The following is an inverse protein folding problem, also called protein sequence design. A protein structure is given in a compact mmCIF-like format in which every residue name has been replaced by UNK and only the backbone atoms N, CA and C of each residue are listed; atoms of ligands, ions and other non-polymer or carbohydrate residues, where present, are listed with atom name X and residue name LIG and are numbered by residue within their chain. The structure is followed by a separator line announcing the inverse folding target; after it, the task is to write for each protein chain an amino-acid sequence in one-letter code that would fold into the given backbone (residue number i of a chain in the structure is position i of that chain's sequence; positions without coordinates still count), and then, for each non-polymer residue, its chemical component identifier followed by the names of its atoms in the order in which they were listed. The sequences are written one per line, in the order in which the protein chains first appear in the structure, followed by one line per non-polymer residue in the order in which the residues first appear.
data_IF_466640302981
#
_entry.id   IF_466640302981
#
_cell.length_a   1.000
_cell.length_b   1.000
_cell.length_c   1.000
_cell.angle_alpha   90.00
_cell.angle_beta   90.00
_cell.angle_gamma   90.00
#
_symmetry.space_group_name_H-M   'P 1'
#
loop_
_entity.id
_entity.type
_entity.pdbx_description
1 polymer ?
2 non-polymer ?
3 non-polymer ?
4 water ?
#
# COMPACT_ATOMS: atom_id res chain seq x y z
N UNK A 1 -26.02 -5.24 -0.11
CA UNK A 1 -25.93 -4.24 -1.22
C UNK A 1 -24.47 -3.88 -1.51
N UNK A 2 -24.12 -3.91 -2.79
CA UNK A 2 -22.76 -3.63 -3.26
C UNK A 2 -22.37 -2.17 -3.13
N UNK A 3 -21.12 -1.94 -2.70
CA UNK A 3 -20.47 -0.62 -2.77
C UNK A 3 -20.59 -0.09 -4.19
N UNK A 4 -21.26 1.06 -4.34
CA UNK A 4 -21.46 1.66 -5.66
C UNK A 4 -20.16 2.14 -6.31
N UNK A 5 -19.33 2.84 -5.55
CA UNK A 5 -18.07 3.39 -6.06
C UNK A 5 -18.25 4.41 -7.20
N UNK A 6 -19.43 5.03 -7.25
CA UNK A 6 -19.82 5.97 -8.31
C UNK A 6 -19.65 7.44 -7.93
N UNK A 7 -19.29 7.66 -6.67
CA UNK A 7 -19.12 9.00 -6.13
C UNK A 7 -17.67 9.46 -6.27
N UNK A 8 -17.47 10.78 -6.34
CA UNK A 8 -16.12 11.33 -6.42
C UNK A 8 -15.44 11.39 -5.05
N UNK A 9 -14.13 11.61 -5.04
CA UNK A 9 -13.38 11.81 -3.81
C UNK A 9 -13.85 13.05 -3.08
N UNK A 10 -13.93 12.96 -1.75
CA UNK A 10 -14.26 14.11 -0.91
C UNK A 10 -13.23 15.23 -1.05
N UNK A 11 -13.71 16.50 -1.09
CA UNK A 11 -12.75 17.61 -0.99
C UNK A 11 -12.18 17.66 0.41
N UNK A 12 -10.88 17.90 0.51
CA UNK A 12 -10.17 17.88 1.80
C UNK A 12 -9.19 19.03 1.90
N UNK A 13 -8.74 19.32 3.12
CA UNK A 13 -7.76 20.38 3.36
C UNK A 13 -6.50 19.81 3.99
N UNK A 14 -6.64 18.63 4.60
CA UNK A 14 -5.56 18.05 5.36
C UNK A 14 -5.94 16.69 5.92
N UNK A 15 -5.07 16.19 6.80
CA UNK A 15 -5.12 14.82 7.26
C UNK A 15 -5.20 14.76 8.79
N UNK A 16 -6.24 14.11 9.29
CA UNK A 16 -6.46 13.97 10.73
C UNK A 16 -6.05 12.57 11.19
N UNK A 17 -5.37 12.46 12.35
CA UNK A 17 -4.90 11.14 12.81
C UNK A 17 -6.08 10.22 13.03
N UNK A 18 -5.95 9.00 12.51
CA UNK A 18 -7.02 8.02 12.58
C UNK A 18 -6.67 6.87 13.52
N UNK A 19 -5.49 6.29 13.36
CA UNK A 19 -5.08 5.17 14.21
C UNK A 19 -3.58 5.14 14.47
N UNK A 20 -3.20 4.40 15.50
CA UNK A 20 -1.82 4.07 15.82
C UNK A 20 -1.88 2.81 16.67
N UNK A 21 -1.21 1.74 16.22
CA UNK A 21 -1.36 0.45 16.89
C UNK A 21 -0.31 0.17 17.96
N UNK A 22 0.79 0.93 17.95
CA UNK A 22 1.86 0.77 18.95
C UNK A 22 2.37 -0.69 19.06
N UNK A 23 2.32 -1.41 17.95
CA UNK A 23 2.51 -2.85 17.95
C UNK A 23 3.84 -3.32 18.52
N UNK A 24 4.91 -2.62 18.14
CA UNK A 24 6.24 -3.06 18.51
C UNK A 24 6.52 -2.77 19.99
N UNK A 25 6.09 -1.60 20.44
CA UNK A 25 6.12 -1.23 21.86
C UNK A 25 5.41 -2.27 22.72
N UNK A 26 4.22 -2.68 22.27
CA UNK A 26 3.40 -3.63 23.02
C UNK A 26 4.02 -5.03 22.97
N UNK A 27 4.61 -5.34 21.82
CA UNK A 27 5.22 -6.67 21.57
C UNK A 27 6.49 -6.94 22.36
N UNK A 28 7.06 -5.91 22.96
CA UNK A 28 8.19 -6.06 23.86
C UNK A 28 7.86 -7.05 24.99
N UNK A 29 6.60 -7.06 25.42
CA UNK A 29 6.12 -7.98 26.46
C UNK A 29 4.98 -8.88 25.97
N UNK A 30 4.04 -8.29 25.23
CA UNK A 30 2.84 -9.02 24.81
C UNK A 30 3.09 -9.93 23.62
N UNK A 31 2.09 -10.75 23.32
CA UNK A 31 2.20 -11.73 22.24
C UNK A 31 1.72 -11.10 20.93
N UNK A 32 2.64 -10.40 20.28
CA UNK A 32 2.35 -9.64 19.06
C UNK A 32 3.13 -10.24 17.90
N UNK A 33 2.45 -10.45 16.78
CA UNK A 33 3.10 -11.02 15.59
C UNK A 33 4.24 -10.15 15.09
N UNK A 34 5.32 -10.80 14.66
CA UNK A 34 6.27 -10.20 13.74
C UNK A 34 5.54 -10.08 12.38
N UNK A 35 5.45 -8.85 11.86
CA UNK A 35 4.73 -8.59 10.60
C UNK A 35 5.51 -7.65 9.71
N UNK A 36 5.13 -7.57 8.44
CA UNK A 36 5.44 -6.43 7.61
C UNK A 36 4.36 -6.34 6.54
N UNK A 37 4.44 -5.31 5.71
CA UNK A 37 3.44 -5.08 4.66
C UNK A 37 2.00 -5.03 5.24
N UNK A 38 1.75 -4.15 6.24
CA UNK A 38 0.37 -4.03 6.69
C UNK A 38 -0.41 -3.12 5.75
N UNK A 39 -1.73 -3.24 5.78
CA UNK A 39 -2.60 -2.29 5.09
C UNK A 39 -3.99 -2.28 5.71
N UNK A 40 -4.70 -1.19 5.52
CA UNK A 40 -6.05 -1.04 6.05
C UNK A 40 -7.03 -1.10 4.89
N UNK A 41 -8.17 -1.74 5.13
CA UNK A 41 -9.27 -1.74 4.17
C UNK A 41 -10.57 -1.79 4.97
N UNK A 42 -11.61 -1.16 4.43
CA UNK A 42 -12.90 -1.06 5.12
C UNK A 42 -14.04 -1.71 4.34
N UNK A 43 -15.11 -2.07 5.04
CA UNK A 43 -16.35 -2.53 4.40
C UNK A 43 -17.43 -1.44 4.49
N UNK A 44 -18.69 -1.86 4.41
CA UNK A 44 -19.81 -0.95 4.66
C UNK A 44 -20.04 -0.82 6.18
N UNK A 45 -19.33 -1.62 6.97
CA UNK A 45 -19.56 -1.68 8.43
C UNK A 45 -18.32 -1.50 9.30
N UNK A 46 -17.16 -1.97 8.86
CA UNK A 46 -15.97 -1.95 9.70
C UNK A 46 -14.69 -1.62 8.93
N UNK A 47 -13.62 -1.31 9.67
CA UNK A 47 -12.29 -1.14 9.09
C UNK A 47 -11.31 -2.11 9.74
N UNK A 48 -10.52 -2.80 8.92
CA UNK A 48 -9.60 -3.81 9.43
C UNK A 48 -8.18 -3.53 8.97
N UNK A 49 -7.20 -3.91 9.79
CA UNK A 49 -5.81 -3.91 9.36
C UNK A 49 -5.45 -5.30 8.90
N UNK A 50 -4.97 -5.41 7.67
CA UNK A 50 -4.44 -6.65 7.14
C UNK A 50 -2.93 -6.61 7.24
N UNK A 51 -2.28 -7.77 7.31
CA UNK A 51 -0.82 -7.81 7.46
C UNK A 51 -0.25 -9.18 7.12
N UNK A 52 1.03 -9.20 6.76
CA UNK A 52 1.73 -10.42 6.47
C UNK A 52 2.57 -10.78 7.69
N UNK A 53 2.15 -11.80 8.42
CA UNK A 53 2.87 -12.23 9.60
C UNK A 53 4.11 -12.96 9.10
N UNK A 54 5.06 -13.18 10.00
CA UNK A 54 6.18 -14.06 9.73
C UNK A 54 6.00 -15.41 10.43
N UNK A 55 4.76 -15.68 10.82
CA UNK A 55 4.41 -16.90 11.59
C UNK A 55 5.19 -16.99 12.88
N UNK A 56 5.39 -15.84 13.54
CA UNK A 56 6.22 -15.74 14.74
C UNK A 56 5.88 -14.47 15.54
N UNK A 57 6.23 -14.48 16.82
CA UNK A 57 5.99 -13.36 17.73
C UNK A 57 7.26 -12.58 18.06
N UNK A 58 7.09 -11.29 18.33
CA UNK A 58 8.18 -10.41 18.72
C UNK A 58 8.85 -10.87 20.01
N UNK A 59 10.15 -10.64 20.10
CA UNK A 59 10.97 -11.02 21.26
C UNK A 59 11.06 -12.54 21.50
N UNK A 60 10.82 -13.32 20.45
CA UNK A 60 10.97 -14.77 20.48
C UNK A 60 12.01 -15.19 19.44
N UNK A 61 12.70 -16.29 19.68
CA UNK A 61 13.76 -16.76 18.77
C UNK A 61 13.30 -16.96 17.32
N UNK A 62 12.03 -17.30 17.13
CA UNK A 62 11.51 -17.52 15.76
C UNK A 62 11.40 -16.22 14.94
N UNK A 63 11.63 -15.08 15.59
CA UNK A 63 11.74 -13.79 14.89
C UNK A 63 13.10 -13.63 14.17
N UNK A 64 14.02 -14.54 14.43
CA UNK A 64 15.33 -14.58 13.76
C UNK A 64 15.20 -14.63 12.25
N UNK A 65 15.87 -13.70 11.55
CA UNK A 65 15.94 -13.68 10.10
C UNK A 65 14.73 -13.11 9.38
N UNK A 66 13.88 -12.39 10.10
CA UNK A 66 12.60 -11.93 9.53
C UNK A 66 12.72 -10.69 8.63
N UNK A 67 13.96 -10.26 8.37
CA UNK A 67 14.21 -9.31 7.29
C UNK A 67 13.84 -9.95 5.95
N UNK A 68 13.89 -11.28 5.91
CA UNK A 68 13.63 -12.09 4.71
C UNK A 68 12.20 -11.91 4.22
N UNK A 69 12.04 -11.73 2.91
CA UNK A 69 10.75 -11.37 2.31
C UNK A 69 9.74 -12.51 2.16
N UNK A 70 10.22 -13.71 1.81
CA UNK A 70 9.30 -14.78 1.43
C UNK A 70 9.63 -16.08 2.14
N UNK A 71 8.60 -16.76 2.63
CA UNK A 71 8.74 -18.04 3.32
C UNK A 71 7.39 -18.75 3.30
N UNK A 72 7.39 -20.07 3.57
CA UNK A 72 6.13 -20.83 3.67
C UNK A 72 5.30 -20.49 4.90
N UNK A 73 5.90 -19.81 5.87
CA UNK A 73 5.25 -19.54 7.14
C UNK A 73 4.51 -18.21 7.15
N UNK A 74 4.79 -17.37 6.17
CA UNK A 74 4.15 -16.06 6.07
C UNK A 74 2.66 -16.25 5.82
N UNK A 75 1.85 -15.57 6.62
CA UNK A 75 0.40 -15.65 6.47
C UNK A 75 -0.24 -14.27 6.48
N UNK A 76 -1.26 -14.12 5.64
CA UNK A 76 -2.12 -12.97 5.70
C UNK A 76 -3.17 -13.14 6.80
N UNK A 77 -3.21 -12.18 7.70
CA UNK A 77 -4.17 -12.16 8.79
C UNK A 77 -4.74 -10.75 8.91
N UNK A 78 -5.80 -10.58 9.70
CA UNK A 78 -6.38 -9.27 9.92
C UNK A 78 -6.88 -9.10 11.34
N UNK A 79 -6.91 -7.85 11.81
CA UNK A 79 -7.50 -7.50 13.09
C UNK A 79 -8.18 -6.12 12.97
N UNK A 80 -9.08 -5.78 13.93
CA UNK A 80 -9.65 -4.43 13.92
C UNK A 80 -8.56 -3.34 13.91
N UNK A 81 -8.83 -2.23 13.22
CA UNK A 81 -7.85 -1.15 13.09
C UNK A 81 -7.37 -0.61 14.44
N UNK A 82 -6.06 -0.35 14.56
CA UNK A 82 -5.50 0.28 15.75
C UNK A 82 -5.12 -0.67 16.87
N UNK A 83 -5.44 -1.95 16.70
CA UNK A 83 -5.11 -2.98 17.69
C UNK A 83 -3.80 -3.64 17.29
N UNK A 84 -2.99 -4.01 18.27
CA UNK A 84 -1.74 -4.72 18.01
C UNK A 84 -2.07 -6.13 17.52
N UNK A 85 -1.48 -6.55 16.39
CA UNK A 85 -1.75 -7.86 15.78
C UNK A 85 -1.25 -9.02 16.63
N UNK A 86 -2.19 -9.78 17.17
CA UNK A 86 -1.90 -10.86 18.11
C UNK A 86 -2.61 -12.14 17.68
N UNK A 87 -2.06 -13.32 18.00
CA UNK A 87 -2.83 -14.55 17.78
C UNK A 87 -4.17 -14.58 18.52
N UNK A 88 -4.36 -13.66 19.47
CA UNK A 88 -5.60 -13.67 20.26
C UNK A 88 -6.68 -12.73 19.71
N UNK A 89 -6.32 -11.85 18.77
CA UNK A 89 -7.28 -10.90 18.19
C UNK A 89 -7.33 -10.89 16.66
N UNK A 90 -6.52 -11.75 16.02
CA UNK A 90 -6.41 -11.78 14.56
C UNK A 90 -7.14 -12.94 13.90
N UNK A 91 -7.80 -12.62 12.79
CA UNK A 91 -8.48 -13.59 11.93
C UNK A 91 -7.49 -14.09 10.91
N UNK A 92 -7.45 -15.41 10.68
CA UNK A 92 -6.61 -15.94 9.62
C UNK A 92 -7.28 -15.71 8.27
N UNK A 93 -6.52 -15.22 7.29
CA UNK A 93 -7.07 -14.97 5.97
C UNK A 93 -6.53 -15.95 4.91
N UNK A 94 -5.21 -16.05 4.78
CA UNK A 94 -4.58 -16.80 3.70
C UNK A 94 -3.11 -17.09 3.98
N UNK A 95 -2.59 -18.14 3.35
CA UNK A 95 -1.15 -18.38 3.35
C UNK A 95 -0.55 -17.47 2.26
N UNK A 96 0.32 -16.55 2.65
CA UNK A 96 0.77 -15.50 1.72
C UNK A 96 2.07 -14.80 2.11
N UNK A 97 2.92 -14.54 1.12
CA UNK A 97 4.04 -13.58 1.25
C UNK A 97 3.86 -12.31 0.40
N UNK A 98 2.73 -12.24 -0.30
CA UNK A 98 2.28 -11.03 -1.00
C UNK A 98 0.76 -11.07 -1.00
N UNK A 99 0.12 -9.93 -0.77
CA UNK A 99 -1.34 -9.94 -0.59
C UNK A 99 -2.11 -8.70 -1.06
N UNK A 100 -3.42 -8.88 -1.22
CA UNK A 100 -4.37 -7.76 -1.36
C UNK A 100 -5.69 -8.16 -0.74
N UNK A 101 -6.52 -7.17 -0.42
CA UNK A 101 -7.83 -7.46 0.16
C UNK A 101 -8.75 -6.28 -0.04
N UNK A 102 -10.03 -6.55 -0.20
CA UNK A 102 -11.04 -5.49 -0.28
C UNK A 102 -12.44 -6.07 -0.15
N UNK A 103 -13.37 -5.23 0.29
CA UNK A 103 -14.75 -5.64 0.54
C UNK A 103 -15.65 -5.01 -0.52
N UNK A 104 -16.53 -5.81 -1.13
CA UNK A 104 -17.37 -5.29 -2.21
C UNK A 104 -18.74 -4.78 -1.73
N UNK A 105 -18.94 -4.77 -0.42
CA UNK A 105 -20.23 -4.44 0.18
C UNK A 105 -21.01 -5.66 0.65
N UNK A 106 -20.61 -6.83 0.17
CA UNK A 106 -21.19 -8.11 0.58
C UNK A 106 -20.21 -8.93 1.39
N UNK A 107 -19.03 -9.19 0.81
CA UNK A 107 -18.02 -10.03 1.45
C UNK A 107 -16.60 -9.55 1.22
N UNK A 108 -15.68 -10.04 2.06
CA UNK A 108 -14.25 -9.80 1.89
C UNK A 108 -13.69 -10.63 0.76
N UNK A 109 -13.00 -9.96 -0.15
CA UNK A 109 -12.15 -10.65 -1.11
C UNK A 109 -10.73 -10.55 -0.57
N UNK A 110 -10.05 -11.68 -0.44
CA UNK A 110 -8.63 -11.69 -0.10
C UNK A 110 -7.80 -12.38 -1.19
N UNK A 111 -6.61 -11.85 -1.44
CA UNK A 111 -5.71 -12.42 -2.42
C UNK A 111 -4.41 -12.72 -1.72
N UNK A 112 -3.99 -13.98 -1.75
CA UNK A 112 -2.77 -14.40 -1.07
C UNK A 112 -1.86 -15.19 -1.98
N UNK A 113 -0.63 -14.71 -2.15
CA UNK A 113 0.37 -15.36 -3.00
C UNK A 113 1.37 -16.13 -2.14
N UNK A 114 1.48 -17.44 -2.39
CA UNK A 114 2.47 -18.30 -1.75
C UNK A 114 3.06 -19.24 -2.81
N UNK A 115 3.94 -20.14 -2.41
CA UNK A 115 4.62 -21.01 -3.35
C UNK A 115 6.02 -20.53 -3.70
N UNK A 116 6.71 -21.26 -4.60
CA UNK A 116 8.11 -20.99 -4.93
C UNK A 116 8.24 -19.75 -5.80
N UNK A 117 9.42 -19.12 -5.77
CA UNK A 117 9.69 -17.91 -6.59
C UNK A 117 9.44 -18.15 -8.09
N UNK A 118 9.71 -19.37 -8.55
CA UNK A 118 9.57 -19.70 -9.98
C UNK A 118 8.17 -20.19 -10.41
N UNK A 119 7.22 -20.20 -9.48
CA UNK A 119 5.87 -20.68 -9.78
C UNK A 119 4.79 -20.35 -8.75
N UNK A 120 4.87 -19.17 -8.14
CA UNK A 120 3.92 -18.75 -7.12
C UNK A 120 2.49 -18.70 -7.66
N UNK A 121 1.52 -18.87 -6.77
CA UNK A 121 0.11 -18.94 -7.12
C UNK A 121 -0.66 -17.99 -6.20
N UNK A 122 -1.44 -17.10 -6.81
CA UNK A 122 -2.34 -16.23 -6.06
C UNK A 122 -3.66 -16.95 -5.79
N UNK A 123 -3.96 -17.13 -4.51
CA UNK A 123 -5.20 -17.79 -4.10
C UNK A 123 -6.22 -16.70 -3.75
N UNK A 124 -7.33 -16.68 -4.48
CA UNK A 124 -8.40 -15.72 -4.22
C UNK A 124 -9.47 -16.38 -3.38
N UNK A 125 -9.89 -15.67 -2.33
CA UNK A 125 -10.98 -16.12 -1.47
C UNK A 125 -12.06 -15.04 -1.35
N UNK A 126 -13.32 -15.47 -1.33
CA UNK A 126 -14.46 -14.58 -1.16
C UNK A 126 -15.24 -15.13 0.02
N UNK A 127 -15.38 -14.33 1.07
CA UNK A 127 -15.92 -14.77 2.36
C UNK A 127 -15.18 -15.99 2.92
N UNK A 128 -13.85 -15.99 2.74
CA UNK A 128 -12.99 -17.03 3.31
C UNK A 128 -12.97 -18.34 2.54
N UNK A 129 -13.73 -18.41 1.44
CA UNK A 129 -13.76 -19.61 0.59
C UNK A 129 -12.98 -19.36 -0.70
N UNK A 130 -12.17 -20.34 -1.12
CA UNK A 130 -11.39 -20.17 -2.35
C UNK A 130 -12.31 -20.15 -3.56
N UNK A 131 -12.17 -19.09 -4.36
CA UNK A 131 -13.05 -18.86 -5.51
C UNK A 131 -12.28 -18.82 -6.82
N UNK A 132 -10.96 -18.65 -6.75
CA UNK A 132 -10.12 -18.64 -7.94
C UNK A 132 -8.64 -18.71 -7.56
N UNK A 133 -7.83 -18.94 -8.59
CA UNK A 133 -6.40 -19.06 -8.48
C UNK A 133 -5.78 -18.35 -9.71
N UNK A 134 -4.66 -17.66 -9.49
CA UNK A 134 -3.89 -17.07 -10.58
C UNK A 134 -2.45 -17.52 -10.46
N UNK A 135 -1.93 -18.18 -11.49
CA UNK A 135 -0.57 -18.70 -11.45
C UNK A 135 0.42 -17.77 -12.15
N UNK A 136 1.62 -17.66 -11.58
CA UNK A 136 2.75 -16.91 -12.17
C UNK A 136 2.88 -17.19 -13.68
N UNK A 137 2.91 -16.13 -14.49
CA UNK A 137 3.02 -16.29 -15.94
C UNK A 137 4.41 -15.96 -16.49
N UNK A 138 5.28 -15.39 -15.65
CA UNK A 138 6.68 -15.16 -16.02
C UNK A 138 7.66 -15.92 -15.13
N UNK A 139 7.13 -16.70 -14.19
CA UNK A 139 7.95 -17.55 -13.31
C UNK A 139 9.03 -16.78 -12.54
N UNK A 140 8.70 -15.56 -12.11
CA UNK A 140 9.67 -14.75 -11.39
C UNK A 140 9.02 -13.84 -10.35
N UNK A 141 8.68 -14.44 -9.20
CA UNK A 141 8.07 -13.73 -8.06
C UNK A 141 6.79 -12.96 -8.44
N UNK A 142 5.73 -13.71 -8.71
CA UNK A 142 4.41 -13.10 -8.85
C UNK A 142 4.11 -12.30 -7.59
N UNK A 143 3.65 -11.06 -7.76
CA UNK A 143 3.56 -10.14 -6.63
C UNK A 143 2.48 -9.09 -6.86
N UNK A 144 1.79 -8.72 -5.79
CA UNK A 144 0.62 -7.84 -5.87
C UNK A 144 0.76 -6.57 -4.98
N UNK A 145 -0.37 -5.96 -4.63
CA UNK A 145 -0.40 -4.59 -4.10
C UNK A 145 0.29 -4.35 -2.75
N UNK A 146 0.07 -5.28 -1.81
CA UNK A 146 0.32 -5.03 -0.37
C UNK A 146 -0.55 -3.86 0.15
N UNK A 147 -1.67 -3.62 -0.55
CA UNK A 147 -2.72 -2.70 -0.05
C UNK A 147 -4.06 -3.12 -0.63
N UNK A 148 -5.11 -2.42 -0.26
CA UNK A 148 -6.46 -2.82 -0.64
C UNK A 148 -6.69 -2.75 -2.14
N UNK A 149 -7.37 -3.75 -2.69
CA UNK A 149 -7.93 -3.65 -4.03
C UNK A 149 -9.05 -2.60 -4.06
N UNK A 150 -9.57 -2.29 -5.25
CA UNK A 150 -10.59 -1.26 -5.39
C UNK A 150 -11.88 -1.88 -5.93
N UNK A 151 -13.02 -1.50 -5.35
CA UNK A 151 -14.31 -2.04 -5.79
C UNK A 151 -15.27 -0.96 -6.28
N UNK A 152 -15.93 -1.25 -7.40
CA UNK A 152 -16.96 -0.39 -7.95
C UNK A 152 -18.07 -1.29 -8.47
N UNK A 153 -19.30 -1.07 -7.98
CA UNK A 153 -20.49 -1.66 -8.58
C UNK A 153 -20.43 -3.19 -8.63
N UNK A 154 -19.96 -3.80 -7.55
CA UNK A 154 -19.90 -5.25 -7.44
C UNK A 154 -18.73 -5.94 -8.15
N UNK A 155 -17.82 -5.13 -8.68
CA UNK A 155 -16.59 -5.63 -9.30
C UNK A 155 -15.36 -5.05 -8.58
N UNK A 156 -14.36 -5.89 -8.33
CA UNK A 156 -13.15 -5.47 -7.63
C UNK A 156 -11.90 -5.61 -8.51
N UNK A 157 -10.93 -4.75 -8.28
CA UNK A 157 -9.82 -4.57 -9.22
C UNK A 157 -8.47 -4.59 -8.50
N UNK A 158 -7.50 -5.29 -9.11
CA UNK A 158 -6.15 -5.35 -8.58
C UNK A 158 -5.10 -5.37 -9.69
N UNK A 159 -3.85 -5.14 -9.32
CA UNK A 159 -2.71 -5.18 -10.23
C UNK A 159 -1.70 -6.21 -9.72
N UNK A 160 -1.20 -7.05 -10.62
CA UNK A 160 -0.11 -7.96 -10.30
C UNK A 160 1.04 -7.79 -11.29
N UNK A 161 2.24 -8.10 -10.82
CA UNK A 161 3.46 -8.02 -11.60
C UNK A 161 4.18 -9.36 -11.56
N UNK A 162 4.89 -9.68 -12.65
CA UNK A 162 5.71 -10.88 -12.73
C UNK A 162 6.92 -10.59 -13.64
N UNK A 163 8.09 -11.02 -13.19
CA UNK A 163 9.34 -10.77 -13.91
C UNK A 163 10.41 -10.11 -13.05
N UNK A 164 11.50 -9.62 -13.69
CA UNK A 164 12.62 -9.00 -12.99
C UNK A 164 12.21 -7.80 -12.14
N UNK A 165 12.93 -7.56 -11.05
CA UNK A 165 12.74 -6.35 -10.24
C UNK A 165 13.72 -5.24 -10.65
N UNK A 166 14.57 -5.55 -11.63
CA UNK A 166 15.69 -4.71 -12.07
C UNK A 166 15.63 -4.34 -13.55
N UNK A 167 14.47 -4.54 -14.15
CA UNK A 167 14.28 -4.30 -15.58
C UNK A 167 12.82 -4.41 -15.97
N UNK A 168 12.55 -4.40 -17.27
CA UNK A 168 11.18 -4.60 -17.78
C UNK A 168 10.56 -5.84 -17.18
N UNK A 169 9.39 -5.68 -16.57
CA UNK A 169 8.63 -6.85 -16.14
C UNK A 169 7.26 -6.83 -16.83
N UNK A 170 6.38 -7.73 -16.41
CA UNK A 170 5.04 -7.85 -17.00
C UNK A 170 4.01 -7.38 -15.97
N UNK A 171 3.04 -6.59 -16.41
CA UNK A 171 2.06 -5.97 -15.49
C UNK A 171 0.64 -6.26 -15.96
N UNK A 172 -0.16 -6.86 -15.09
CA UNK A 172 -1.55 -7.17 -15.42
C UNK A 172 -2.55 -6.53 -14.47
N UNK A 173 -3.65 -6.03 -15.02
CA UNK A 173 -4.80 -5.61 -14.22
C UNK A 173 -5.80 -6.75 -14.25
N UNK A 174 -6.44 -6.99 -13.11
CA UNK A 174 -7.44 -8.05 -12.98
C UNK A 174 -8.77 -7.49 -12.49
N UNK A 175 -9.85 -7.97 -13.10
CA UNK A 175 -11.20 -7.64 -12.66
C UNK A 175 -11.85 -8.91 -12.11
N UNK A 176 -12.37 -8.81 -10.89
CA UNK A 176 -13.04 -9.94 -10.29
C UNK A 176 -14.41 -9.62 -9.72
N UNK A 177 -15.29 -10.61 -9.81
CA UNK A 177 -16.63 -10.52 -9.28
C UNK A 177 -16.81 -11.77 -8.45
N UNK A 178 -17.22 -11.57 -7.19
CA UNK A 178 -17.37 -12.66 -6.22
C UNK A 178 -16.10 -13.53 -6.13
N UNK A 179 -14.94 -12.88 -6.12
CA UNK A 179 -13.66 -13.55 -6.00
C UNK A 179 -13.18 -14.33 -7.21
N UNK A 180 -13.88 -14.21 -8.33
CA UNK A 180 -13.50 -14.90 -9.56
C UNK A 180 -13.10 -13.93 -10.66
N UNK A 181 -11.94 -14.17 -11.26
CA UNK A 181 -11.42 -13.35 -12.35
C UNK A 181 -12.35 -13.46 -13.54
N UNK A 182 -12.87 -12.31 -14.00
CA UNK A 182 -13.81 -12.26 -15.13
C UNK A 182 -13.16 -11.58 -16.35
N UNK A 183 -12.13 -10.78 -16.08
CA UNK A 183 -11.33 -10.16 -17.13
C UNK A 183 -9.95 -9.78 -16.60
N UNK A 184 -8.95 -9.86 -17.47
CA UNK A 184 -7.63 -9.31 -17.18
C UNK A 184 -7.03 -8.74 -18.46
N UNK A 185 -6.10 -7.79 -18.30
CA UNK A 185 -5.42 -7.13 -19.42
C UNK A 185 -3.95 -6.92 -19.05
N UNK A 186 -3.04 -7.27 -19.95
CA UNK A 186 -1.64 -6.93 -19.76
C UNK A 186 -1.37 -5.53 -20.28
N UNK A 187 -0.74 -4.70 -19.45
CA UNK A 187 -0.36 -3.35 -19.85
C UNK A 187 0.71 -3.34 -20.94
N UNK A 188 0.47 -2.55 -21.98
CA UNK A 188 1.43 -2.29 -23.03
C UNK A 188 2.21 -1.07 -22.59
N UNK A 189 3.28 -1.31 -21.82
CA UNK A 189 3.98 -0.23 -21.15
C UNK A 189 5.51 -0.38 -21.23
N UNK A 190 6.07 -0.30 -22.46
CA UNK A 190 7.52 -0.42 -22.60
C UNK A 190 8.22 0.76 -21.94
N UNK A 191 9.33 0.47 -21.26
CA UNK A 191 10.09 1.44 -20.45
C UNK A 191 9.45 1.82 -19.11
N UNK A 192 8.25 1.30 -18.83
CA UNK A 192 7.58 1.52 -17.55
C UNK A 192 7.80 0.33 -16.62
N UNK A 193 7.63 0.58 -15.32
CA UNK A 193 7.67 -0.49 -14.32
C UNK A 193 6.58 -0.22 -13.28
N UNK A 194 5.72 -1.22 -13.05
CA UNK A 194 4.65 -1.17 -12.06
C UNK A 194 4.80 -2.27 -11.02
N UNK A 195 4.58 -1.89 -9.76
CA UNK A 195 4.72 -2.77 -8.62
C UNK A 195 4.01 -2.15 -7.41
N UNK A 196 3.50 -3.00 -6.53
CA UNK A 196 2.95 -2.57 -5.23
C UNK A 196 2.02 -1.35 -5.38
N UNK A 197 1.06 -1.48 -6.30
CA UNK A 197 0.14 -0.40 -6.61
C UNK A 197 -0.81 -0.09 -5.46
N UNK A 198 -0.95 1.21 -5.18
CA UNK A 198 -2.01 1.70 -4.29
C UNK A 198 -3.15 2.21 -5.17
N UNK A 199 -4.26 1.49 -5.16
CA UNK A 199 -5.39 1.72 -6.08
C UNK A 199 -6.65 2.11 -5.34
N UNK A 200 -7.35 3.15 -5.83
CA UNK A 200 -8.59 3.64 -5.22
C UNK A 200 -9.64 3.97 -6.28
N UNK A 201 -10.93 3.86 -5.93
CA UNK A 201 -11.99 4.24 -6.86
C UNK A 201 -12.34 5.74 -6.76
N UNK A 202 -12.68 6.33 -7.91
CA UNK A 202 -13.12 7.72 -8.00
C UNK A 202 -14.15 7.82 -9.13
N UNK A 203 -15.42 7.96 -8.77
CA UNK A 203 -16.52 8.08 -9.76
C UNK A 203 -16.44 7.02 -10.86
N UNK A 204 -16.41 5.76 -10.44
CA UNK A 204 -16.49 4.63 -11.36
C UNK A 204 -15.19 4.27 -12.04
N UNK A 205 -14.14 5.04 -11.75
CA UNK A 205 -12.84 4.84 -12.39
C UNK A 205 -11.80 4.53 -11.31
N UNK A 206 -10.88 3.63 -11.61
CA UNK A 206 -9.83 3.22 -10.65
C UNK A 206 -8.52 3.90 -11.02
N UNK A 207 -7.84 4.45 -10.03
CA UNK A 207 -6.52 5.04 -10.22
C UNK A 207 -5.54 4.35 -9.28
N UNK A 208 -4.42 3.89 -9.84
CA UNK A 208 -3.34 3.29 -9.06
C UNK A 208 -2.07 4.12 -9.19
N UNK A 209 -1.38 4.30 -8.06
CA UNK A 209 -0.07 4.93 -8.02
C UNK A 209 0.88 3.88 -7.44
N UNK A 210 1.99 3.62 -8.14
CA UNK A 210 2.77 2.41 -7.91
C UNK A 210 4.27 2.66 -7.64
N UNK A 211 5.06 1.59 -7.63
CA UNK A 211 6.50 1.66 -7.39
C UNK A 211 7.26 1.23 -8.65
N UNK A 212 8.11 2.13 -9.16
CA UNK A 212 9.06 1.78 -10.20
C UNK A 212 10.38 1.39 -9.53
N UNK A 213 10.62 0.09 -9.42
CA UNK A 213 11.82 -0.43 -8.77
C UNK A 213 13.03 -0.46 -9.70
N UNK A 214 12.76 -0.26 -10.99
CA UNK A 214 13.75 -0.39 -12.04
C UNK A 214 14.59 0.87 -12.27
N UNK A 215 13.94 1.97 -12.66
CA UNK A 215 14.62 3.21 -13.04
C UNK A 215 13.77 4.47 -12.90
N UNK A 216 12.93 4.53 -11.86
CA UNK A 216 12.05 5.67 -11.64
C UNK A 216 12.05 6.18 -10.20
N UNK A 217 12.36 7.46 -10.05
CA UNK A 217 12.34 8.19 -8.77
C UNK A 217 11.00 8.89 -8.51
N UNK A 218 10.23 9.05 -9.58
CA UNK A 218 8.83 9.44 -9.50
C UNK A 218 7.97 8.18 -9.59
N UNK A 219 6.69 8.31 -9.26
CA UNK A 219 5.81 7.16 -9.27
C UNK A 219 5.02 7.03 -10.58
N UNK A 220 4.94 5.81 -11.11
CA UNK A 220 4.08 5.55 -12.25
C UNK A 220 2.64 5.47 -11.81
N UNK A 221 1.72 5.72 -12.73
CA UNK A 221 0.30 5.56 -12.46
C UNK A 221 -0.41 4.81 -13.59
N UNK A 222 -1.47 4.08 -13.25
CA UNK A 222 -2.41 3.51 -14.22
C UNK A 222 -3.79 3.94 -13.77
N UNK A 223 -4.62 4.35 -14.72
CA UNK A 223 -6.03 4.52 -14.41
C UNK A 223 -6.85 3.81 -15.47
N UNK A 224 -7.98 3.24 -15.05
CA UNK A 224 -8.77 2.45 -15.97
C UNK A 224 -10.26 2.47 -15.67
N UNK A 225 -11.03 2.12 -16.69
CA UNK A 225 -12.43 1.84 -16.53
C UNK A 225 -12.51 0.60 -15.68
N UNK A 226 -14.51 0.21 -15.83
CA UNK A 226 -14.78 -1.14 -15.36
C UNK A 226 -14.54 -2.17 -16.47
N UNK A 227 -14.14 -1.68 -17.64
CA UNK A 227 -13.85 -2.54 -18.78
C UNK A 227 -12.36 -2.77 -19.01
N UNK A 228 -11.54 -2.25 -18.10
CA UNK A 228 -10.09 -2.41 -18.15
C UNK A 228 -9.42 -1.63 -19.29
N UNK A 229 -10.15 -0.69 -19.88
CA UNK A 229 -9.57 0.28 -20.81
C UNK A 229 -8.77 1.29 -19.98
N UNK A 230 -7.47 1.40 -20.27
CA UNK A 230 -6.55 2.09 -19.37
C UNK A 230 -5.76 3.24 -20.03
N UNK A 231 -5.20 4.10 -19.17
CA UNK A 231 -4.22 5.11 -19.57
C UNK A 231 -3.04 4.98 -18.59
N UNK A 232 -1.84 5.33 -19.04
CA UNK A 232 -0.65 5.20 -18.21
C UNK A 232 0.23 6.45 -18.26
N UNK A 233 1.00 6.67 -17.20
CA UNK A 233 1.94 7.77 -17.16
C UNK A 233 2.72 7.74 -15.86
N UNK A 234 3.50 8.78 -15.62
CA UNK A 234 4.18 8.97 -14.34
C UNK A 234 3.75 10.32 -13.78
N UNK A 235 3.71 10.44 -12.46
CA UNK A 235 3.41 11.73 -11.83
C UNK A 235 4.49 12.73 -12.23
N UNK A 236 4.09 13.85 -12.84
CA UNK A 236 5.04 14.81 -13.44
C UNK A 236 5.74 15.70 -12.42
N UNK A 237 5.20 15.79 -11.21
CA UNK A 237 5.73 16.71 -10.22
C UNK A 237 7.21 16.49 -9.95
N UNK A 238 7.93 17.59 -9.78
CA UNK A 238 9.33 17.56 -9.38
C UNK A 238 9.51 17.36 -7.88
N UNK A 239 8.38 17.21 -7.19
CA UNK A 239 8.35 16.79 -5.80
C UNK A 239 8.34 15.26 -5.87
N UNK A 240 9.53 14.67 -6.00
CA UNK A 240 9.64 13.25 -6.31
C UNK A 240 9.10 12.37 -5.18
N UNK A 241 8.34 11.34 -5.54
CA UNK A 241 7.58 10.58 -4.55
C UNK A 241 8.20 9.31 -4.01
N UNK A 242 9.18 8.75 -4.71
CA UNK A 242 9.72 7.44 -4.33
C UNK A 242 10.84 7.59 -3.29
N UNK A 243 11.38 6.46 -2.85
CA UNK A 243 12.54 6.41 -1.97
C UNK A 243 13.38 5.21 -2.39
N UNK A 244 14.64 5.42 -2.81
CA UNK A 244 15.36 6.70 -2.84
C UNK A 244 14.93 7.60 -4.01
N UNK A 245 15.50 8.81 -4.04
CA UNK A 245 15.15 9.82 -5.02
C UNK A 245 16.20 10.93 -4.99
N UNK A 246 16.21 11.80 -6.01
CA UNK A 246 17.04 13.00 -5.93
C UNK A 246 16.38 14.07 -5.06
N UNK A 247 17.08 15.18 -4.85
CA UNK A 247 16.44 16.37 -4.31
C UNK A 247 15.35 16.84 -5.26
N UNK A 248 14.33 17.52 -4.75
CA UNK A 248 13.27 18.06 -5.59
C UNK A 248 13.88 18.95 -6.69
N UNK A 249 13.37 18.82 -7.90
CA UNK A 249 13.91 19.57 -9.02
C UNK A 249 12.92 19.61 -10.16
N UNK A 250 13.42 19.39 -11.37
CA UNK A 250 12.57 19.36 -12.53
C UNK A 250 12.04 17.95 -12.69
N UNK A 251 10.72 17.82 -12.61
CA UNK A 251 10.07 16.53 -12.76
C UNK A 251 10.41 15.88 -14.09
N UNK A 252 9.25 14.61 -14.77
CA UNK A 252 9.02 14.00 -16.05
C UNK A 252 7.69 13.27 -15.97
N UNK A 253 6.95 13.30 -17.07
CA UNK A 253 5.69 12.59 -17.18
C UNK A 253 5.93 11.22 -17.82
N UNK A 254 7.83 10.73 -17.87
CA UNK A 254 8.28 9.36 -17.84
C UNK A 254 9.06 9.13 -16.57
N UNK A 255 9.75 7.97 -16.47
CA UNK A 255 10.54 7.69 -15.28
C UNK A 255 11.71 8.64 -15.15
N UNK A 256 11.92 9.16 -13.94
CA UNK A 256 13.08 9.98 -13.62
C UNK A 256 14.18 9.00 -13.22
N UNK A 257 15.17 8.82 -14.10
CA UNK A 257 16.16 7.76 -13.96
C UNK A 257 17.01 7.97 -12.71
N UNK A 258 17.66 9.82 -12.07
CA UNK A 258 18.57 9.76 -10.94
C UNK A 258 17.91 9.03 -9.79
N UNK A 259 18.66 8.14 -9.15
CA UNK A 259 18.23 7.43 -7.95
C UNK A 259 16.94 6.62 -8.14
N UNK A 260 16.72 6.14 -9.35
CA UNK A 260 15.48 5.48 -9.74
C UNK A 260 15.39 3.99 -9.43
N UNK A 261 16.54 3.35 -9.30
CA UNK A 261 16.58 1.93 -8.90
C UNK A 261 16.13 1.74 -7.45
N UNK A 262 15.55 0.57 -7.16
CA UNK A 262 14.91 0.29 -5.85
C UNK A 262 13.68 1.20 -5.68
N UNK A 263 13.12 1.25 -4.49
CA UNK A 263 11.93 2.03 -4.25
C UNK A 263 11.32 1.69 -2.91
N UNK A 264 10.09 2.14 -2.72
CA UNK A 264 9.32 1.83 -1.53
C UNK A 264 7.86 1.91 -1.97
N UNK A 265 6.99 1.06 -1.40
CA UNK A 265 5.57 1.16 -1.69
C UNK A 265 5.07 2.52 -1.20
N UNK A 266 4.31 3.19 -2.05
CA UNK A 266 3.67 4.44 -1.66
C UNK A 266 2.38 4.68 -2.44
N UNK A 267 1.86 5.90 -2.32
CA UNK A 267 0.56 6.26 -2.91
C UNK A 267 0.55 7.76 -3.21
N UNK A 268 -0.47 8.18 -3.96
CA UNK A 268 -0.81 9.58 -4.11
C UNK A 268 -2.28 9.63 -4.50
N UNK A 269 -2.96 10.73 -4.17
CA UNK A 269 -4.35 10.94 -4.58
C UNK A 269 -4.42 12.06 -5.63
N UNK A 270 -4.95 11.74 -6.80
CA UNK A 270 -5.12 12.70 -7.88
C UNK A 270 -6.37 13.54 -7.62
N UNK A 271 -6.19 14.86 -7.65
CA UNK A 271 -7.27 15.82 -7.50
C UNK A 271 -7.24 16.79 -8.65
N UNK A 272 -7.98 16.48 -9.70
CA UNK A 272 -7.89 17.22 -10.96
C UNK A 272 -6.51 17.01 -11.52
N UNK A 273 -5.83 18.11 -11.85
CA UNK A 273 -4.44 18.01 -12.26
C UNK A 273 -3.46 18.25 -11.11
N UNK A 274 -4.02 18.30 -9.89
CA UNK A 274 -3.23 18.40 -8.66
C UNK A 274 -3.04 17.04 -8.03
N UNK A 275 -2.11 16.95 -7.07
CA UNK A 275 -1.84 15.70 -6.35
C UNK A 275 -1.52 15.91 -4.88
N UNK A 276 -2.05 15.01 -4.05
CA UNK A 276 -1.59 14.84 -2.67
C UNK A 276 -0.56 13.73 -2.68
N UNK A 277 0.68 14.07 -2.36
CA UNK A 277 1.79 13.11 -2.35
C UNK A 277 2.15 12.75 -0.91
N UNK A 278 2.12 11.46 -0.60
CA UNK A 278 2.73 10.96 0.64
C UNK A 278 4.11 10.42 0.32
N UNK A 279 5.12 10.83 1.08
CA UNK A 279 6.50 10.38 0.86
C UNK A 279 7.34 10.42 2.15
N UNK A 280 8.42 9.65 2.16
CA UNK A 280 9.43 9.72 3.21
C UNK A 280 10.00 11.15 3.25
N UNK A 281 10.61 11.54 4.36
CA UNK A 281 11.29 12.83 4.41
C UNK A 281 12.73 12.71 3.90
N UNK A 282 13.34 11.55 4.12
CA UNK A 282 14.68 11.28 3.62
C UNK A 282 14.66 10.94 2.14
N UNK A 283 15.72 11.35 1.45
CA UNK A 283 15.92 11.08 0.03
C UNK A 283 16.59 9.70 -0.15
N UNK A 284 17.14 9.16 0.94
CA UNK A 284 18.00 7.97 0.90
C UNK A 284 17.38 6.73 1.53
N UNK A 285 16.82 6.92 2.72
CA UNK A 285 16.33 5.81 3.53
C UNK A 285 14.84 5.96 3.84
N UNK A 286 14.25 4.91 4.40
CA UNK A 286 12.82 4.91 4.72
C UNK A 286 12.62 5.59 6.08
N UNK A 287 12.78 6.91 6.07
CA UNK A 287 12.83 7.73 7.29
C UNK A 287 11.90 8.91 7.14
N UNK A 288 11.08 9.12 8.17
CA UNK A 288 10.16 10.25 8.17
C UNK A 288 9.03 10.05 7.19
N UNK A 289 8.03 10.91 7.29
CA UNK A 289 6.91 10.89 6.36
C UNK A 289 6.23 12.25 6.36
N UNK A 290 5.76 12.64 5.17
CA UNK A 290 5.09 13.92 5.02
C UNK A 290 4.03 13.84 3.92
N UNK A 291 2.98 14.65 4.07
CA UNK A 291 1.99 14.83 3.02
C UNK A 291 2.22 16.18 2.35
N UNK A 292 2.26 16.18 1.03
CA UNK A 292 2.46 17.40 0.25
C UNK A 292 1.31 17.59 -0.74
N UNK A 293 0.66 18.75 -0.67
CA UNK A 293 -0.30 19.18 -1.67
C UNK A 293 0.39 19.98 -2.78
N UNK A 294 0.37 19.42 -3.97
CA UNK A 294 0.94 20.09 -5.14
C UNK A 294 -0.17 20.24 -6.18
N UNK A 295 -0.75 21.45 -6.28
CA UNK A 295 -2.01 21.68 -7.00
C UNK A 295 -1.93 21.62 -8.53
N UNK A 296 -0.73 21.49 -9.10
CA UNK A 296 -0.60 21.21 -10.53
C UNK A 296 0.33 20.02 -10.79
N UNK A 297 0.61 19.25 -9.74
CA UNK A 297 1.66 18.24 -9.75
C UNK A 297 1.41 16.97 -10.54
N UNK A 298 0.15 16.70 -10.89
CA UNK A 298 -0.14 15.49 -11.67
C UNK A 298 0.42 15.64 -13.08
N UNK A 299 0.32 16.85 -13.62
CA UNK A 299 0.64 17.10 -15.03
C UNK A 299 1.80 18.07 -15.25
N UNK A 300 2.16 18.84 -14.22
CA UNK A 300 3.25 19.80 -14.36
C UNK A 300 4.54 19.36 -13.67
N UNK A 301 5.63 19.92 -14.17
CA UNK A 301 6.96 19.38 -13.93
C UNK A 301 7.78 20.16 -12.88
N UNK A 302 7.25 21.30 -12.43
CA UNK A 302 7.91 22.12 -11.41
C UNK A 302 7.96 21.45 -10.01
N UNK A 303 8.82 21.96 -9.14
CA UNK A 303 8.97 21.45 -7.78
C UNK A 303 8.27 22.29 -6.73
N UNK A 304 7.50 23.29 -7.16
CA UNK A 304 6.82 24.14 -6.19
C UNK A 304 5.52 23.47 -5.74
N UNK A 305 5.20 23.60 -4.46
CA UNK A 305 3.98 23.05 -3.88
C UNK A 305 3.37 24.04 -2.89
N UNK A 306 2.12 23.79 -2.47
CA UNK A 306 1.38 24.76 -1.65
C UNK A 306 1.41 24.44 -0.17
N UNK A 307 1.16 23.17 0.15
CA UNK A 307 0.97 22.71 1.52
C UNK A 307 1.70 21.38 1.71
N UNK A 308 2.76 21.39 3.12
CA UNK A 308 3.46 20.27 3.71
C UNK A 308 2.85 20.04 5.08
N UNK A 309 2.40 18.81 5.31
CA UNK A 309 1.98 18.40 6.64
C UNK A 309 2.89 17.28 7.12
N UNK A 310 3.54 17.50 8.25
CA UNK A 310 4.44 16.52 8.85
C UNK A 310 3.63 15.37 9.44
N UNK A 311 4.13 14.16 9.24
CA UNK A 311 3.49 12.95 9.76
C UNK A 311 4.45 12.14 10.64
N UNK A 312 5.68 11.93 10.18
CA UNK A 312 6.76 11.32 10.98
C UNK A 312 8.05 12.12 10.76
N UNK A 313 8.74 12.46 11.85
CA UNK A 313 10.04 13.18 11.78
C UNK A 313 11.13 12.42 11.01
N UNK A 314 12.04 13.15 10.36
CA UNK A 314 13.18 12.51 9.65
C UNK A 314 14.00 11.61 10.56
N UNK A 315 14.02 11.94 11.86
CA UNK A 315 14.83 11.19 12.82
C UNK A 315 14.19 9.85 13.21
N UNK A 316 13.06 9.51 12.58
CA UNK A 316 12.34 8.29 12.91
C UNK A 316 12.06 7.46 11.66
N UNK A 317 12.04 6.14 11.86
CA UNK A 317 11.88 5.20 10.76
C UNK A 317 10.44 5.19 10.26
N UNK A 318 10.30 5.10 8.94
CA UNK A 318 8.99 4.87 8.34
C UNK A 318 9.05 3.59 7.53
N UNK A 319 8.57 3.62 6.28
CA UNK A 319 8.50 2.41 5.48
C UNK A 319 7.44 2.53 4.42
N UNK A 320 6.72 1.43 4.19
CA UNK A 320 5.67 1.38 3.19
C UNK A 320 4.57 2.35 3.56
N UNK A 321 3.81 2.79 2.55
CA UNK A 321 2.59 3.54 2.79
C UNK A 321 1.60 3.22 1.67
N UNK A 322 0.31 3.42 1.93
CA UNK A 322 -0.70 3.05 0.95
C UNK A 322 -1.99 3.78 1.17
N UNK A 323 -2.79 3.87 0.10
CA UNK A 323 -4.09 4.47 0.18
C UNK A 323 -5.10 3.45 0.70
N UNK A 324 -6.08 3.94 1.43
CA UNK A 324 -7.33 3.23 1.57
C UNK A 324 -8.48 4.23 1.53
N UNK A 325 -9.69 3.71 1.31
CA UNK A 325 -10.84 4.56 1.07
C UNK A 325 -11.98 4.18 2.03
N UNK A 326 -12.84 5.15 2.35
CA UNK A 326 -14.06 4.85 3.09
C UNK A 326 -15.24 5.29 2.24
N UNK A 327 -16.10 4.34 1.90
CA UNK A 327 -17.23 4.57 0.99
C UNK A 327 -18.44 5.18 1.69
N UNK A 328 -19.29 5.92 0.94
CA UNK A 328 -20.57 6.48 1.38
C UNK A 328 -21.45 5.51 2.19
N UNK A 329 -21.53 4.25 1.77
CA UNK A 329 -22.34 3.30 2.54
C UNK A 329 -21.82 3.03 3.96
N UNK A 330 -20.54 3.29 4.21
CA UNK A 330 -20.00 3.23 5.57
C UNK A 330 -20.11 4.57 6.32
N UNK A 331 -19.73 5.66 5.67
CA UNK A 331 -19.63 6.96 6.33
C UNK A 331 -20.90 7.80 6.35
N UNK A 332 -21.81 7.56 5.40
CA UNK A 332 -23.00 8.40 5.22
C UNK A 332 -22.73 9.71 4.46
N UNK A 333 -21.51 9.90 3.99
CA UNK A 333 -21.14 11.08 3.21
C UNK A 333 -21.64 10.94 1.76
N UNK A 334 -21.52 12.02 0.98
CA UNK A 334 -21.93 11.99 -0.42
C UNK A 334 -20.72 11.73 -1.34
N UNK A 335 -19.58 11.40 -0.74
CA UNK A 335 -18.34 11.25 -1.47
C UNK A 335 -17.52 10.10 -0.91
N UNK A 336 -16.52 9.69 -1.68
CA UNK A 336 -15.55 8.70 -1.24
C UNK A 336 -14.44 9.42 -0.47
N UNK A 337 -14.22 9.01 0.78
CA UNK A 337 -13.20 9.62 1.63
C UNK A 337 -11.82 8.97 1.44
N UNK A 338 -10.80 9.79 1.12
CA UNK A 338 -9.44 9.26 1.01
C UNK A 338 -8.74 9.16 2.37
N UNK A 339 -8.05 8.05 2.61
CA UNK A 339 -7.26 7.87 3.82
C UNK A 339 -5.92 7.24 3.44
N UNK A 340 -4.98 7.23 4.37
CA UNK A 340 -3.72 6.54 4.14
C UNK A 340 -3.15 5.97 5.43
N UNK A 341 -2.32 4.94 5.28
CA UNK A 341 -1.58 4.35 6.40
C UNK A 341 -0.11 4.43 6.07
N UNK A 342 0.70 4.38 7.12
CA UNK A 342 2.16 4.30 7.00
C UNK A 342 2.62 3.13 7.85
N UNK A 343 3.48 2.30 7.28
CA UNK A 343 4.18 1.24 7.97
C UNK A 343 5.46 1.81 8.57
N UNK A 344 5.68 1.52 9.84
CA UNK A 344 6.83 2.03 10.56
C UNK A 344 7.76 0.86 10.86
N UNK A 345 8.75 0.65 9.98
CA UNK A 345 9.62 -0.53 10.03
C UNK A 345 10.70 -0.37 11.09
N UNK A 346 10.84 -1.39 11.95
CA UNK A 346 11.93 -1.44 12.92
C UNK A 346 12.73 -2.73 12.77
N UNK A 347 14.04 -2.64 13.06
CA UNK A 347 14.94 -3.77 13.00
C UNK A 347 15.84 -3.73 11.77
N UNK A 348 16.06 -4.90 11.18
CA UNK A 348 16.94 -5.03 10.02
C UNK A 348 16.30 -4.40 8.79
N UNK A 349 17.12 -3.89 7.84
CA UNK A 349 18.59 -3.85 7.86
C UNK A 349 19.22 -2.68 8.61
N UNK A 350 18.40 -1.71 9.01
CA UNK A 350 18.91 -0.44 9.53
C UNK A 350 19.34 -0.48 10.99
N UNK A 351 18.77 -1.41 11.75
CA UNK A 351 19.00 -1.47 13.18
C UNK A 351 19.50 -2.84 13.59
N UNK A 352 20.68 -2.97 15.04
CA UNK A 352 21.25 -4.30 15.15
C UNK A 352 20.32 -5.20 15.96
N UNK A 353 19.45 -5.89 15.22
CA UNK A 353 18.53 -6.87 15.79
C UNK A 353 18.58 -8.13 14.93
N UNK A 354 17.93 -9.19 15.38
CA UNK A 354 17.85 -10.42 14.60
C UNK A 354 16.59 -10.43 13.72
N UNK A 355 15.73 -9.44 13.94
CA UNK A 355 14.37 -9.41 13.40
C UNK A 355 14.05 -8.11 12.68
N UNK A 356 12.96 -8.15 11.91
CA UNK A 356 12.36 -6.98 11.27
C UNK A 356 10.84 -7.05 11.48
N UNK A 357 10.24 -5.94 11.88
CA UNK A 357 8.79 -5.85 11.99
C UNK A 357 8.33 -4.41 11.75
N UNK A 358 7.02 -4.22 11.59
CA UNK A 358 6.46 -2.89 11.38
C UNK A 358 5.29 -2.60 12.29
N UNK A 359 5.18 -1.33 12.70
CA UNK A 359 3.98 -0.76 13.32
C UNK A 359 3.20 -0.03 12.25
N UNK A 360 2.02 0.48 12.60
CA UNK A 360 1.28 1.30 11.65
C UNK A 360 0.63 2.51 12.29
N UNK A 361 0.50 3.56 11.49
CA UNK A 361 -0.33 4.71 11.81
C UNK A 361 -1.24 4.94 10.61
N UNK A 362 -2.30 5.71 10.80
CA UNK A 362 -3.18 6.03 9.67
C UNK A 362 -3.89 7.35 9.89
N UNK A 363 -4.38 7.90 8.79
CA UNK A 363 -4.90 9.27 8.74
C UNK A 363 -6.01 9.32 7.70
N UNK A 364 -7.01 10.15 7.94
CA UNK A 364 -8.07 10.34 6.95
C UNK A 364 -8.16 11.78 6.47
N UNK A 365 -8.48 11.95 5.18
CA UNK A 365 -8.63 13.26 4.58
C UNK A 365 -9.88 13.94 5.11
N UNK A 366 -9.73 15.19 5.51
CA UNK A 366 -10.76 15.92 6.22
C UNK A 366 -10.83 17.37 5.67
N UNK A 367 -12.04 17.96 5.63
CA UNK A 367 -12.20 19.34 5.13
C UNK A 367 -12.31 20.36 6.27
N UNK A 368 -11.59 20.10 7.36
CA UNK A 368 -11.56 20.95 8.52
C UNK A 368 -10.10 21.03 8.99
N UNK A 369 -9.87 21.67 10.14
CA UNK A 369 -8.51 21.96 10.62
C UNK A 369 -7.74 20.71 11.03
N UNK A 370 -6.44 20.71 10.77
CA UNK A 370 -5.58 19.58 11.07
C UNK A 370 -4.23 20.12 11.53
N UNK A 371 -3.32 19.22 11.88
CA UNK A 371 -2.01 19.64 12.36
C UNK A 371 -0.92 18.64 12.00
N UNK A 372 0.27 19.15 11.68
CA UNK A 372 1.44 18.31 11.46
C UNK A 372 2.08 17.97 12.78
N UNK A 373 2.64 16.77 12.87
CA UNK A 373 3.40 16.36 14.06
C UNK A 373 4.27 15.17 13.66
N UNK A 374 4.78 14.47 14.66
CA UNK A 374 5.44 13.20 14.45
C UNK A 374 4.76 12.15 15.34
N UNK A 375 4.24 11.09 14.72
CA UNK A 375 3.73 9.94 15.45
C UNK A 375 4.58 8.71 15.08
N UNK A 376 5.80 8.59 15.65
CA UNK A 376 6.69 7.51 15.24
C UNK A 376 6.38 6.18 15.94
N UNK A 377 7.16 5.14 15.63
CA UNK A 377 6.96 3.82 16.22
C UNK A 377 7.12 3.84 17.74
N UNK A 378 8.18 4.48 18.22
CA UNK A 378 8.39 4.64 19.65
C UNK A 378 8.95 3.45 20.43
N UNK A 379 9.28 2.35 19.75
CA UNK A 379 9.90 1.24 20.45
C UNK A 379 11.38 1.53 20.72
N UNK A 380 11.92 1.00 21.80
CA UNK A 380 13.34 1.16 22.09
C UNK A 380 14.09 -0.14 21.82
N UNK A 381 14.94 -0.08 20.80
CA UNK A 381 15.71 -1.22 20.34
C UNK A 381 17.13 -1.12 20.88
N UNK A 382 17.83 -2.26 21.01
CA UNK A 382 17.30 -3.59 20.68
C UNK A 382 16.46 -4.21 21.80
N UNK A 383 15.82 -5.35 21.48
CA UNK A 383 14.98 -6.07 22.42
C UNK A 383 15.78 -7.12 23.20
N UNK A 384 15.16 -7.71 24.22
CA UNK A 384 15.76 -8.80 25.02
C UNK A 384 16.33 -9.86 24.07
N UNK A 385 15.61 -10.04 22.96
CA UNK A 385 16.04 -10.80 21.77
C UNK A 385 15.19 -12.05 21.63
X LIG B 1 12.35 3.71 -7.77
X LIG C 1 10.82 -4.13 0.38
X LIG C 1 11.43 -3.37 -0.41
X LIG C 1 10.82 -3.91 1.61
X LIG C 1 10.11 -5.28 -0.17
X LIG C 1 9.31 -6.09 0.56
X LIG C 1 8.31 -7.03 -0.12
X LIG C 1 8.94 -7.49 -1.44
X LIG C 1 8.03 -8.37 -2.18
X LIG C 1 8.17 -9.69 -2.29
X LIG C 1 9.13 -10.32 -1.87
X LIG C 1 7.05 -10.42 -2.99
X LIG C 1 9.36 -6.30 -2.28
X LIG C 1 10.32 -5.50 -1.59
X LIG C 1 10.05 -6.68 -3.59
X LIG C 1 11.28 -7.31 -3.26
X LIG C 1 10.34 -5.44 -4.44
X LIG C 1 9.12 -4.74 -4.70
X LIG C 1 11.01 -5.80 -5.75
X LIG C 1 10.08 -6.46 -6.62
X LIG C 1 8.08 -8.25 0.63
X LIG C 1 7.03 -8.95 0.73
X LIG C 1 5.89 -8.60 0.13
X LIG C 1 7.06 -10.07 1.46
#
# INVERSE_FOLDING_TARGET
VKLAGNSSLCPINGWAVYSKDNSIRIGSKGDVFVIREPFISCSHLECRTFFLTQGALLNDKHSNGTVKDRSPHRTLMSCPVGEAPSPYNSRFESVAWSASACHDGTSWLTIGISGPDNGAVAVLKYNGIITDTIKSWRNNILRTQESECACVNGSCFTVMTDGPSNGQASYKIFKMEKGKVVKSVELDAPNYYYEECSCYPNAGEITCVCRDNWHGSNRPWVSFNQNLEYQIGYICSGVFGDNPRPNDGTGSCGPVSSNGAYGVKGFSFKYGNGVWIGRTKSTNSRSGFEMIWDPNGWTETDSSFSVKQDIVAITDWSGYSGSFVQHPELTGLDCIRPCFWVELIRGRPKESTIWTSGSSISFCGVNSDTVGWSWPDGAELPFTI
CA CA
ZMR C1 O1A O1B C2 C3 C4 C5 N5 C10 O10 C11 C6 O6 C7 O7 C8 O8 C9 O9 NE CZ NH1 NH2
#
